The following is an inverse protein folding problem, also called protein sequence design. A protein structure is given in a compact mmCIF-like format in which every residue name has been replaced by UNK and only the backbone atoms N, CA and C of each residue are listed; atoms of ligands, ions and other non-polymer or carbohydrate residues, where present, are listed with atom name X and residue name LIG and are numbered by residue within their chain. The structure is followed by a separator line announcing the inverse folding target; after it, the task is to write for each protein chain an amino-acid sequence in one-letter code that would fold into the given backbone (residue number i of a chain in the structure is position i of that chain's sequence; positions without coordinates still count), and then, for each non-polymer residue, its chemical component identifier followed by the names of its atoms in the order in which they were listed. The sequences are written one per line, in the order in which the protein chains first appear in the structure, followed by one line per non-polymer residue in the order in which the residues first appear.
data_IF_510466609782
#
_entry.id   IF_510466609782
#
_cell.length_a   1.000
_cell.length_b   1.000
_cell.length_c   1.000
_cell.angle_alpha   90.00
_cell.angle_beta   90.00
_cell.angle_gamma   90.00
#
_symmetry.space_group_name_H-M   'P 1'
#
loop_
_entity.id
_entity.type
_entity.pdbx_description
1 polymer ?
#
# COMPACT_ATOMS: atom_id res chain seq x y z
N UNK A 1 2.73 -50.05 35.67
CA UNK A 1 1.32 -50.49 35.12
C UNK A 1 1.23 -49.03 34.83
N UNK A 2 1.84 -49.44 32.83
CA UNK A 2 1.73 -48.87 31.62
C UNK A 2 -0.15 -48.38 31.35
N UNK A 3 -0.06 -46.72 30.90
CA UNK A 3 0.38 -46.66 29.32
C UNK A 3 0.25 -44.92 29.23
N UNK A 4 0.94 -44.95 28.13
CA UNK A 4 1.27 -43.31 28.06
C UNK A 4 0.17 -43.08 26.70
N UNK A 5 -0.29 -41.21 27.19
CA UNK A 5 -0.19 -41.28 25.79
C UNK A 5 -0.40 -38.82 25.30
N UNK A 6 0.29 -38.86 24.64
CA UNK A 6 0.13 -37.29 23.74
C UNK A 6 -0.14 -37.70 22.32
N UNK A 7 -0.50 -36.67 21.22
CA UNK A 7 -0.78 -35.02 21.40
C UNK A 7 -1.99 -34.61 20.60
N UNK A 8 -2.47 -32.99 20.80
CA UNK A 8 -2.70 -32.33 19.53
C UNK A 8 -4.16 -32.32 18.80
N UNK A 9 -4.63 -31.17 18.25
CA UNK A 9 -4.52 -30.11 18.04
C UNK A 9 -5.35 -29.34 17.23
N UNK A 10 -6.57 -28.21 17.54
CA UNK A 10 -7.54 -27.06 16.47
C UNK A 10 -8.45 -27.39 16.35
N UNK A 11 -9.67 -26.90 16.75
CA UNK A 11 -10.74 -26.44 15.53
C UNK A 11 -11.86 -25.49 16.26
N UNK A 12 -11.77 -24.43 15.99
CA UNK A 12 -13.16 -23.27 16.12
C UNK A 12 -14.36 -23.46 14.76
N UNK A 13 -15.29 -22.94 14.84
CA UNK A 13 -16.19 -22.29 15.25
C UNK A 13 -18.00 -23.06 15.38
N UNK A 14 -18.85 -22.07 15.96
CA UNK A 14 -20.32 -21.78 15.84
C UNK A 14 -21.34 -22.77 16.41
N UNK A 15 -22.40 -22.03 16.95
CA UNK A 15 -23.10 -22.39 17.49
C UNK A 15 -23.46 -22.42 19.28
N UNK A 16 -23.76 -21.08 19.23
CA UNK A 16 -24.53 -21.02 20.84
C UNK A 16 -25.04 -19.36 21.15
N UNK A 17 -26.22 -19.64 19.84
CA UNK A 17 -27.05 -18.10 20.44
C UNK A 17 -28.41 -18.98 20.21
N UNK A 18 -29.05 -20.24 20.31
CA UNK A 18 -30.32 -20.79 20.23
C UNK A 18 -30.95 -21.74 21.66
N UNK A 19 -30.34 -21.00 22.78
CA UNK A 19 -30.64 -21.72 24.71
C UNK A 19 -30.78 -20.49 25.20
N UNK A 20 -31.34 -19.24 24.46
CA UNK A 20 -31.93 -18.32 25.88
C UNK A 20 -33.68 -17.87 25.04
N UNK A 21 -34.51 -18.50 24.61
CA UNK A 21 -35.52 -18.68 24.34
C UNK A 21 -36.36 -19.68 24.67
N UNK A 22 -36.46 -20.05 26.10
CA UNK A 22 -36.85 -20.89 26.44
C UNK A 22 -37.96 -20.71 27.59
N UNK A 23 -38.07 -19.57 28.37
CA UNK A 23 -39.10 -19.47 29.45
C UNK A 23 -39.87 -17.99 29.53
N UNK A 24 -41.04 -18.20 28.84
CA UNK A 24 -41.61 -17.54 29.70
C UNK A 24 -42.80 -17.47 28.39
N UNK A 25 -44.10 -18.70 28.50
CA UNK A 25 -45.61 -18.52 28.70
C UNK A 25 -45.83 -18.69 30.27
N UNK A 26 -47.02 -17.84 30.41
CA UNK A 26 -48.29 -17.70 30.89
C UNK A 26 -48.61 -16.41 31.23
N UNK A 27 -49.45 -15.89 29.82
CA UNK A 27 -50.85 -15.18 30.71
C UNK A 27 -51.35 -14.51 29.56
N UNK A 28 -52.83 -14.18 29.46
CA UNK A 28 -53.67 -14.36 28.08
C UNK A 28 -54.16 -12.71 28.04
N UNK A 29 -55.23 -12.58 27.29
CA UNK A 29 -55.06 -11.90 26.06
C UNK A 29 -56.17 -10.65 25.46
N UNK A 30 -55.75 -9.15 26.41
CA UNK A 30 -56.54 -8.30 25.91
C UNK A 30 -55.74 -7.12 25.93
N UNK A 31 -55.46 -6.10 24.83
CA UNK A 31 -55.01 -4.97 24.59
C UNK A 31 -54.68 -4.72 23.48
N UNK A 32 -55.05 -5.88 22.47
CA UNK A 32 -54.12 -4.90 20.78
C UNK A 32 -54.42 -3.55 20.68
N UNK A 33 -53.92 -2.49 21.24
CA UNK A 33 -54.35 -1.58 21.18
C UNK A 33 -53.38 -0.41 22.07
N UNK A 34 -51.74 -0.99 21.56
CA UNK A 34 -50.56 0.12 22.15
C UNK A 34 -49.13 -0.20 21.75
N UNK A 35 -48.98 -0.73 20.31
CA UNK A 35 -47.95 -1.50 20.22
C UNK A 35 -46.60 -0.65 18.72
N UNK A 36 -47.51 0.48 18.47
CA UNK A 36 -46.95 1.33 17.25
C UNK A 36 -46.60 2.60 18.07
N UNK A 37 -46.48 2.95 19.65
CA UNK A 37 -46.08 3.70 19.69
C UNK A 37 -45.59 3.68 20.81
N UNK A 38 -44.59 2.26 21.24
CA UNK A 38 -43.44 2.36 22.53
C UNK A 38 -42.43 1.59 22.05
N UNK A 39 -42.12 1.56 20.40
CA UNK A 39 -40.56 1.61 20.19
C UNK A 39 -40.12 3.21 19.77
N UNK A 40 -40.75 4.53 20.44
CA UNK A 40 -39.72 5.14 20.08
C UNK A 40 -38.81 5.65 21.38
N UNK A 41 -38.94 4.89 22.85
CA UNK A 41 -38.46 5.12 23.75
C UNK A 41 -37.19 4.61 24.53
N UNK A 42 -36.68 3.88 23.67
CA UNK A 42 -35.12 3.69 23.81
C UNK A 42 -33.90 3.96 22.45
N UNK A 43 -34.40 5.01 22.13
CA UNK A 43 -33.26 6.30 21.40
C UNK A 43 -32.65 6.72 22.35
N UNK A 44 -31.43 6.89 22.76
CA UNK A 44 -30.53 7.78 22.89
C UNK A 44 -30.48 7.66 24.62
N UNK A 45 -28.84 6.69 24.71
CA UNK A 45 -27.89 7.52 24.93
C UNK A 45 -26.69 6.15 25.36
N UNK A 46 -26.26 5.20 24.60
CA UNK A 46 -24.64 5.11 25.07
C UNK A 46 -23.95 6.39 24.25
N UNK A 47 -23.32 6.97 25.38
CA UNK A 47 -22.65 8.16 24.85
C UNK A 47 -21.14 7.04 24.97
N UNK A 48 -20.92 6.43 23.67
CA UNK A 48 -19.94 5.64 23.16
C UNK A 48 -19.38 7.94 22.66
N UNK A 49 -18.86 8.42 24.00
CA UNK A 49 -17.45 9.43 23.57
C UNK A 49 -16.47 8.68 22.81
N UNK A 50 -17.43 8.72 20.93
CA UNK A 50 -16.27 8.83 19.93
C UNK A 50 -16.13 10.28 19.97
N UNK A 51 -15.13 10.45 21.00
CA UNK A 51 -13.56 11.23 20.60
C UNK A 51 -13.30 10.88 18.98
N UNK A 52 -13.27 12.10 18.37
CA UNK A 52 -13.03 11.53 17.29
C UNK A 52 -11.59 11.37 17.46
N UNK A 53 -11.10 10.13 16.96
CA UNK A 53 -9.61 9.69 17.00
C UNK A 53 -9.48 10.53 15.69
N UNK A 54 -9.07 11.55 15.82
CA UNK A 54 -7.52 12.18 14.82
C UNK A 54 -6.83 10.88 14.26
N UNK A 55 -7.22 11.38 12.76
CA UNK A 55 -6.21 10.18 11.52
C UNK A 55 -5.23 9.41 12.76
N UNK A 56 -4.77 8.26 12.83
CA UNK A 56 -4.12 7.36 13.48
C UNK A 56 -3.61 7.04 12.65
N UNK A 57 -2.12 6.51 12.29
CA UNK A 57 -1.05 6.27 11.78
C UNK A 57 -0.48 4.93 12.63
N UNK A 58 -0.08 3.92 12.74
CA UNK A 58 0.24 2.50 13.20
C UNK A 58 1.61 2.19 12.08
N UNK A 59 2.42 1.05 12.82
CA UNK A 59 3.77 1.05 12.60
C UNK A 59 3.03 -0.45 11.36
N UNK A 60 4.30 0.16 10.25
CA UNK A 60 3.75 -0.83 8.96
C UNK A 60 5.06 -1.76 8.77
N UNK A 61 6.16 -1.50 9.06
CA UNK A 61 7.37 -2.38 9.32
C UNK A 61 7.75 -2.09 10.78
N UNK A 62 9.36 -3.28 11.08
CA UNK A 62 10.04 -3.05 12.29
C UNK A 62 11.32 -3.72 11.94
N UNK A 63 12.26 -3.16 12.05
CA UNK A 63 13.93 -3.58 11.72
C UNK A 63 14.25 -3.70 13.23
N UNK A 64 14.73 -4.84 13.30
CA UNK A 64 15.88 -4.94 14.63
C UNK A 64 17.33 -4.76 14.17
N UNK A 65 18.01 -3.67 14.20
CA UNK A 65 19.31 -3.04 13.68
C UNK A 65 20.35 -3.83 15.18
N UNK A 66 19.78 -3.75 16.26
CA UNK A 66 20.97 -4.19 17.84
C UNK A 66 19.83 -4.81 18.78
N UNK A 67 20.04 -5.57 18.95
CA UNK A 67 19.02 -6.61 20.07
C UNK A 67 17.92 -7.51 18.95
N UNK A 68 17.19 -7.66 19.98
CA UNK A 68 15.97 -8.67 19.88
C UNK A 68 14.66 -8.47 19.98
N UNK A 69 13.11 -8.51 18.95
CA UNK A 69 11.91 -8.38 19.62
C UNK A 69 11.19 -9.71 19.89
N UNK A 70 10.02 -9.74 19.99
CA UNK A 70 9.51 -11.39 19.69
C UNK A 70 8.81 -11.40 18.95
N UNK A 71 8.21 -12.44 18.55
CA UNK A 71 7.77 -12.65 17.07
C UNK A 71 5.85 -12.05 16.67
N UNK A 72 5.47 -11.60 17.35
CA UNK A 72 4.16 -11.09 17.21
C UNK A 72 3.91 -10.26 16.32
N UNK A 73 2.79 -10.69 15.45
CA UNK A 73 2.48 -9.21 14.24
C UNK A 73 2.91 -7.99 15.16
N UNK A 74 2.65 -7.31 13.93
CA UNK A 74 2.90 -5.53 14.54
C UNK A 74 1.78 -5.04 14.68
N UNK A 75 0.58 -5.84 14.65
CA UNK A 75 -1.01 -5.54 14.52
C UNK A 75 -1.06 -5.82 16.37
N UNK A 76 -0.32 -5.93 16.98
CA UNK A 76 -0.27 -5.89 18.24
C UNK A 76 -0.54 -4.83 18.90
N UNK A 77 0.65 -4.15 18.38
CA UNK A 77 0.91 -2.66 18.65
C UNK A 77 -0.21 -1.34 18.25
N UNK A 78 -1.17 -1.85 17.32
CA UNK A 78 -2.32 -1.51 17.02
C UNK A 78 -3.39 -0.81 18.47
N UNK A 79 -3.60 -1.82 19.22
CA UNK A 79 -4.64 -2.15 20.13
C UNK A 79 -4.09 -1.64 21.48
N UNK A 80 -4.34 -0.88 22.19
CA UNK A 80 -4.10 -0.37 23.75
C UNK A 80 -5.12 -1.35 24.51
N UNK A 81 -4.59 -2.41 25.06
CA UNK A 81 -5.34 -3.14 25.47
C UNK A 81 -4.89 -4.00 27.04
N UNK A 82 -3.74 -3.57 27.04
CA UNK A 82 -3.18 -3.81 28.36
C UNK A 82 -3.03 -2.30 29.41
N UNK A 83 -3.02 -2.83 30.77
CA UNK A 83 -3.03 -1.95 31.83
C UNK A 83 -2.64 -2.21 33.17
N UNK A 84 -2.24 -1.48 33.63
CA UNK A 84 -1.65 -1.74 35.33
C UNK A 84 -0.61 -2.96 35.51
N UNK A 85 -0.68 -4.26 35.48
CA UNK A 85 0.38 -5.31 35.63
C UNK A 85 -0.14 -6.29 35.03
N UNK A 86 -1.10 -5.59 33.97
CA UNK A 86 -1.76 -7.31 33.11
C UNK A 86 -0.20 -7.69 32.28
N UNK A 87 -0.01 -8.90 31.56
CA UNK A 87 1.21 -9.89 31.33
C UNK A 87 0.45 -10.68 30.47
N UNK A 88 0.08 -10.47 29.11
CA UNK A 88 -0.95 -11.52 28.63
C UNK A 88 0.24 -11.43 27.24
N UNK A 89 1.32 -11.99 26.60
CA UNK A 89 2.04 -12.44 25.96
C UNK A 89 1.95 -12.34 24.60
N UNK A 90 0.64 -12.58 23.97
CA UNK A 90 -0.05 -12.61 22.83
C UNK A 90 -0.68 -10.92 22.55
N UNK A 91 -0.49 -10.02 23.49
CA UNK A 91 -1.20 -8.86 23.28
C UNK A 91 -0.18 -7.37 23.59
N UNK A 92 1.47 -8.21 23.73
CA UNK A 92 2.38 -7.16 23.30
C UNK A 92 3.25 -7.64 22.37
N UNK A 93 4.67 -6.67 22.05
CA UNK A 93 5.72 -7.34 21.63
C UNK A 93 6.85 -6.86 22.74
N UNK A 94 7.83 -7.44 22.80
CA UNK A 94 8.35 -7.51 24.09
C UNK A 94 9.84 -7.14 23.05
N UNK A 95 11.13 -6.36 24.05
CA UNK A 95 12.00 -5.74 22.81
C UNK A 95 13.15 -6.12 24.10
N UNK A 96 14.25 -6.45 23.51
CA UNK A 96 15.64 -7.36 24.48
C UNK A 96 16.31 -6.75 24.21
N UNK A 97 16.95 -6.10 25.43
CA UNK A 97 18.48 -4.96 25.53
C UNK A 97 19.55 -5.84 25.79
N UNK A 98 19.37 -6.97 26.64
CA UNK A 98 20.39 -7.98 27.44
C UNK A 98 21.92 -8.05 26.96
N UNK A 99 21.96 -7.80 25.41
CA UNK A 99 23.60 -8.13 25.65
C UNK A 99 24.26 -6.82 24.59
N UNK A 100 23.92 -6.36 24.40
CA UNK A 100 24.48 -4.46 23.81
C UNK A 100 23.49 -3.57 24.11
N UNK A 101 22.38 -3.78 24.14
CA UNK A 101 21.43 -2.59 24.32
C UNK A 101 19.97 -2.80 23.14
N UNK A 102 19.64 -2.20 22.81
CA UNK A 102 18.14 -2.68 21.50
C UNK A 102 18.64 -1.36 20.55
N UNK A 103 18.05 -1.40 19.38
CA UNK A 103 17.94 -0.60 18.43
C UNK A 103 16.76 -0.96 17.07
N UNK A 104 15.51 -0.66 17.54
CA UNK A 104 14.81 -1.04 16.48
C UNK A 104 14.07 0.45 15.64
N UNK A 105 13.98 0.11 14.33
CA UNK A 105 13.03 1.51 13.40
C UNK A 105 12.33 0.48 13.00
N UNK A 106 10.88 1.45 13.69
CA UNK A 106 9.16 1.74 12.95
C UNK A 106 9.29 2.27 11.77
N UNK A 107 8.59 1.86 11.06
CA UNK A 107 7.78 2.62 9.67
C UNK A 107 6.82 3.04 9.81
N UNK A 108 6.24 3.97 9.37
CA UNK A 108 4.56 4.76 9.88
C UNK A 108 4.89 4.98 8.00
N UNK A 109 3.59 4.94 7.40
CA UNK A 109 2.48 5.08 6.38
C UNK A 109 2.01 6.25 6.58
N UNK A 110 2.03 7.46 6.11
CA UNK A 110 1.29 8.40 6.23
C UNK A 110 -0.24 8.48 5.17
N UNK A 111 -1.05 8.52 5.71
CA UNK A 111 -2.26 8.21 4.71
C UNK A 111 -2.33 9.57 3.97
N UNK A 112 -3.16 9.57 2.67
CA UNK A 112 -2.97 10.36 1.65
C UNK A 112 -4.02 11.95 1.88
N UNK A 113 -3.22 12.80 2.44
CA UNK A 113 -4.10 14.04 3.12
C UNK A 113 -4.07 15.34 1.77
N UNK A 114 -4.85 15.17 0.69
CA UNK A 114 -4.66 16.05 -0.73
C UNK A 114 -4.73 17.24 0.02
N UNK A 115 -6.07 17.57 0.76
CA UNK A 115 -6.24 18.60 1.10
C UNK A 115 -6.26 19.25 2.40
N UNK A 116 -5.37 19.07 2.73
CA UNK A 116 -4.54 18.97 4.09
C UNK A 116 -3.48 19.16 4.47
N UNK A 117 -3.39 20.51 5.11
CA UNK A 117 -1.82 20.39 5.95
C UNK A 117 -1.53 19.69 7.27
N UNK A 118 -0.22 18.67 7.59
CA UNK A 118 -0.32 18.42 8.74
C UNK A 118 0.12 19.38 9.48
N UNK A 119 -0.30 19.56 10.44
CA UNK A 119 -0.01 20.63 11.41
C UNK A 119 1.16 20.40 12.55
N UNK A 120 0.17 18.88 13.41
CA UNK A 120 1.31 17.47 14.49
C UNK A 120 1.36 16.86 14.08
N UNK A 121 2.14 15.74 14.80
CA UNK A 121 1.60 14.79 14.79
C UNK A 121 1.72 14.63 16.39
N UNK A 122 0.99 13.52 17.11
CA UNK A 122 1.42 13.15 18.64
C UNK A 122 1.78 11.41 18.33
N UNK A 123 2.67 11.35 19.22
CA UNK A 123 3.19 10.18 19.74
C UNK A 123 2.78 9.72 20.73
N UNK A 124 1.85 8.42 20.27
CA UNK A 124 1.37 7.71 21.69
C UNK A 124 1.91 6.10 21.83
N UNK A 125 2.43 5.91 22.25
CA UNK A 125 2.95 4.34 23.11
C UNK A 125 2.34 4.26 24.58
N UNK A 126 1.70 2.75 24.74
CA UNK A 126 1.69 2.10 25.96
C UNK A 126 2.89 0.94 26.36
N UNK A 127 3.71 1.74 27.53
CA UNK A 127 5.01 0.94 27.59
C UNK A 127 5.10 0.26 29.05
N UNK A 128 5.52 -0.88 29.38
CA UNK A 128 5.69 -1.66 30.60
C UNK A 128 7.13 -1.97 30.24
N UNK A 129 7.85 -1.95 31.34
CA UNK A 129 9.40 -2.56 31.58
C UNK A 129 10.10 -1.52 32.62
N UNK A 130 11.39 -1.56 32.93
CA UNK A 130 12.23 -0.59 33.71
C UNK A 130 11.99 0.89 33.89
N UNK A 131 11.93 1.11 35.40
CA UNK A 131 11.87 2.77 35.47
C UNK A 131 13.10 3.56 34.59
N UNK A 132 12.72 4.78 33.96
CA UNK A 132 14.01 5.31 33.55
C UNK A 132 15.07 5.37 34.28
N UNK A 133 15.36 5.46 35.32
CA UNK A 133 16.45 5.37 36.48
C UNK A 133 17.47 3.94 36.36
N UNK A 134 16.80 2.84 36.49
CA UNK A 134 17.82 1.53 36.25
C UNK A 134 17.82 1.37 34.28
N UNK A 135 16.65 1.70 33.12
CA UNK A 135 17.29 1.70 32.10
C UNK A 135 16.39 2.81 30.93
N UNK A 136 16.77 3.37 30.22
CA UNK A 136 16.25 3.97 29.25
C UNK A 136 15.84 3.59 27.98
N UNK A 137 14.43 3.98 27.82
CA UNK A 137 13.79 3.57 26.82
C UNK A 137 13.81 4.88 26.20
N UNK A 138 14.03 5.31 24.98
CA UNK A 138 14.02 6.22 24.15
C UNK A 138 13.43 6.17 22.87
N UNK A 139 12.34 7.07 22.32
CA UNK A 139 11.85 7.26 21.34
C UNK A 139 12.85 8.27 20.32
N UNK A 140 12.85 8.29 18.86
CA UNK A 140 13.74 9.16 18.48
C UNK A 140 13.09 9.28 17.23
N UNK A 141 12.78 10.38 16.05
CA UNK A 141 12.81 10.51 14.85
C UNK A 141 13.63 10.58 13.76
N UNK A 142 14.02 10.49 12.72
CA UNK A 142 14.68 10.84 11.59
C UNK A 142 14.54 12.23 11.12
N UNK A 143 15.15 13.20 11.59
CA UNK A 143 15.60 14.16 10.46
C UNK A 143 15.59 13.94 9.00
N UNK A 144 14.56 14.03 8.01
CA UNK A 144 15.04 14.02 6.93
C UNK A 144 15.66 14.43 5.99
N UNK A 145 16.36 15.67 6.48
CA UNK A 145 16.99 16.24 5.62
C UNK A 145 18.39 16.42 6.34
N UNK A 146 18.87 16.23 7.78
CA UNK A 146 20.10 15.93 8.26
C UNK A 146 20.60 14.62 7.90
N UNK A 147 19.38 13.41 8.09
CA UNK A 147 19.86 12.11 8.63
C UNK A 147 19.49 11.60 9.75
N UNK A 148 19.84 13.08 10.80
CA UNK A 148 20.37 12.65 12.22
C UNK A 148 19.12 12.06 13.18
N UNK A 149 19.03 11.59 13.71
CA UNK A 149 17.91 10.90 15.02
C UNK A 149 18.19 12.13 16.19
N UNK A 150 16.39 12.76 15.97
CA UNK A 150 15.94 13.54 17.07
C UNK A 150 15.25 12.65 18.35
N UNK A 151 15.97 12.62 19.47
CA UNK A 151 15.27 12.20 20.65
C UNK A 151 14.14 13.45 20.17
N UNK A 152 12.69 12.44 20.97
CA UNK A 152 11.37 13.16 20.97
C UNK A 152 10.54 12.30 22.43
N UNK A 153 10.95 11.29 23.02
CA UNK A 153 10.23 11.30 24.15
C UNK A 153 11.25 9.77 24.87
N UNK A 154 11.05 9.42 26.19
CA UNK A 154 11.37 8.05 26.81
C UNK A 154 10.31 7.83 27.42
N UNK A 155 10.54 6.75 28.60
CA UNK A 155 9.76 6.13 29.49
C UNK A 155 9.53 6.55 30.66
N UNK A 156 9.86 8.36 30.84
CA UNK A 156 9.89 9.24 32.20
C UNK A 156 10.32 8.40 33.56
N UNK A 157 9.21 9.25 33.97
CA UNK A 157 8.88 8.49 35.76
C UNK A 157 7.68 7.78 35.73
N UNK A 158 7.59 6.70 34.48
CA UNK A 158 6.92 5.21 34.65
C UNK A 158 7.10 4.12 35.86
N UNK A 159 6.01 4.10 36.53
CA UNK A 159 6.04 2.90 37.74
C UNK A 159 6.84 1.69 36.70
N UNK A 160 7.51 1.45 37.90
CA UNK A 160 8.49 0.07 37.57
C UNK A 160 7.53 -1.11 36.90
N UNK A 161 7.62 -2.05 36.04
CA UNK A 161 6.81 -3.41 35.64
C UNK A 161 5.07 -2.80 35.33
N UNK A 162 4.92 -1.72 35.26
CA UNK A 162 3.94 -1.33 34.77
C UNK A 162 3.22 -0.07 33.60
N UNK A 163 2.33 -0.42 33.35
CA UNK A 163 1.74 -0.22 31.58
C UNK A 163 1.26 1.19 31.93
N UNK A 164 1.86 2.37 31.35
CA UNK A 164 1.93 3.09 30.93
C UNK A 164 2.00 4.04 30.03
N UNK A 165 1.36 5.33 29.74
CA UNK A 165 1.14 6.24 28.51
C UNK A 165 2.51 7.24 28.19
N UNK A 166 3.10 6.83 27.16
CA UNK A 166 4.14 7.86 26.40
C UNK A 166 3.73 8.45 25.56
N UNK A 167 3.54 9.78 25.83
CA UNK A 167 3.00 10.88 24.66
C UNK A 167 3.82 12.01 24.37
N UNK A 168 4.29 12.18 23.08
CA UNK A 168 4.99 13.21 22.63
C UNK A 168 4.45 14.20 21.31
N UNK A 169 4.68 15.26 21.19
CA UNK A 169 3.90 16.33 20.65
C UNK A 169 5.03 16.62 19.48
N UNK A 170 4.91 16.47 18.24
CA UNK A 170 5.82 16.36 17.07
C UNK A 170 5.09 18.27 16.37
N UNK A 171 5.59 19.50 16.84
CA UNK A 171 5.25 20.47 15.71
C UNK A 171 5.93 21.02 14.74
N UNK A 172 6.92 20.24 14.19
CA UNK A 172 7.36 20.24 12.83
C UNK A 172 7.51 19.21 11.90
N UNK A 173 6.50 18.99 11.89
CA UNK A 173 6.35 17.29 11.32
C UNK A 173 6.93 16.57 9.88
N UNK A 174 6.95 18.38 8.89
CA UNK A 174 7.41 18.07 7.75
C UNK A 174 9.29 18.11 7.85
N UNK A 175 9.39 17.75 9.11
CA UNK A 175 11.22 17.65 9.32
C UNK A 175 11.31 16.30 9.12
N UNK A 176 10.24 14.80 9.56
CA UNK A 176 10.36 13.81 9.82
C UNK A 176 9.57 12.91 8.80
N UNK A 177 8.91 13.89 7.84
CA UNK A 177 8.37 13.11 6.61
C UNK A 177 9.15 13.31 5.50
N UNK A 178 9.57 11.80 5.20
CA UNK A 178 10.18 11.49 3.75
C UNK A 178 9.42 11.90 2.32
N UNK A 179 10.62 11.89 1.37
CA UNK A 179 9.58 11.82 0.09
C UNK A 179 8.90 10.84 -0.06
N UNK A 180 8.73 9.83 0.60
CA UNK A 180 7.27 8.97 0.12
C UNK A 180 6.26 9.07 1.54
N UNK A 181 6.20 10.06 2.07
CA UNK A 181 5.44 10.55 3.06
C UNK A 181 5.45 9.22 4.14
N UNK A 182 6.29 9.06 4.63
CA UNK A 182 6.91 7.87 5.87
C UNK A 182 7.37 9.16 6.58
N UNK A 183 7.24 8.00 8.10
CA UNK A 183 7.79 8.24 9.17
C UNK A 183 8.79 7.53 9.61
N UNK A 184 10.27 7.50 10.21
CA UNK A 184 10.96 6.40 10.56
C UNK A 184 11.25 6.49 12.15
N UNK A 185 10.56 5.72 13.15
CA UNK A 185 10.48 6.04 14.72
C UNK A 185 11.76 5.26 15.04
N UNK A 186 12.57 5.43 15.64
CA UNK A 186 13.39 4.69 16.25
C UNK A 186 13.31 4.07 17.75
N UNK A 187 13.01 2.65 18.64
CA UNK A 187 13.02 3.07 19.65
C UNK A 187 14.37 2.66 20.51
N UNK A 188 15.14 2.86 21.30
CA UNK A 188 16.03 2.08 21.80
C UNK A 188 16.47 2.34 22.93
N UNK A 189 17.21 1.40 23.34
CA UNK A 189 18.10 1.18 24.62
C UNK A 189 19.20 1.26 24.44
N UNK A 190 20.32 1.94 25.29
CA UNK A 190 21.80 2.69 24.54
C UNK A 190 22.49 1.45 24.92
N UNK A 191 22.24 1.10 26.04
CA UNK A 191 23.00 0.09 26.88
C UNK A 191 22.29 -1.42 27.20
N UNK A 192 23.32 -2.72 27.78
CA UNK A 192 22.69 -3.39 27.88
C UNK A 192 21.86 -3.21 29.25
N UNK A 193 20.63 -3.82 29.47
CA UNK A 193 20.07 -3.69 30.80
C UNK A 193 18.31 -4.78 30.57
N UNK A 194 17.38 -4.35 31.20
CA UNK A 194 16.08 -4.63 31.15
C UNK A 194 15.55 -4.81 29.57
N UNK A 195 14.45 -5.66 29.66
CA UNK A 195 13.70 -5.55 28.30
C UNK A 195 12.63 -4.56 28.49
N UNK A 196 12.08 -4.43 27.46
CA UNK A 196 10.40 -3.68 27.81
C UNK A 196 9.34 -4.59 26.82
N UNK A 197 8.07 -3.72 26.91
CA UNK A 197 7.04 -4.48 26.45
C UNK A 197 6.44 -3.04 26.28
N UNK A 198 5.75 -2.96 24.26
CA UNK A 198 5.00 -2.38 24.21
C UNK A 198 3.80 -3.29 23.76
N UNK A 199 2.39 -2.77 23.75
CA UNK A 199 1.15 -3.48 23.06
C UNK A 199 0.48 -1.89 22.64
N UNK A 200 1.07 -0.89 22.35
CA UNK A 200 0.87 0.22 21.52
C UNK A 200 1.90 1.31 20.93
N UNK A 201 1.84 1.40 19.78
CA UNK A 201 2.39 2.27 18.99
C UNK A 201 1.36 3.32 18.09
N UNK A 202 1.37 4.25 17.78
CA UNK A 202 0.58 5.30 17.21
C UNK A 202 1.29 6.72 16.91
N UNK A 203 1.08 7.14 15.76
CA UNK A 203 0.98 8.47 15.73
C UNK A 203 0.16 9.55 15.28
N UNK A 204 -0.90 10.03 15.74
CA UNK A 204 -2.12 10.83 15.88
C UNK A 204 -2.09 12.07 15.00
N UNK A 205 -2.37 12.24 13.70
CA UNK A 205 -2.03 13.14 12.99
C UNK A 205 -3.49 14.22 13.44
N UNK A 206 -2.66 15.43 13.53
CA UNK A 206 -3.61 16.73 13.72
C UNK A 206 -3.08 17.61 12.13
N UNK A 207 -4.50 17.70 11.33
CA UNK A 207 -4.17 18.35 10.25
C UNK A 207 -4.94 19.52 10.06
N UNK A 208 -5.21 20.66 9.35
CA UNK A 208 -5.68 21.81 8.87
C UNK A 208 -6.17 21.94 7.45
N UNK A 209 -7.48 22.16 6.81
CA UNK A 209 -7.24 22.44 5.42
C UNK A 209 -6.64 23.22 4.91
N UNK A 210 -5.54 22.78 3.57
CA UNK A 210 -4.94 23.86 2.63
C UNK A 210 -5.48 24.91 2.46
N UNK A 211 -5.56 26.28 2.86
CA UNK A 211 -5.98 27.00 2.06
C UNK A 211 -5.07 27.31 0.63
N UNK A 212 -5.78 27.09 -0.06
CA UNK A 212 -5.36 27.23 -1.73
C UNK A 212 -6.45 28.08 -1.84
N UNK A 213 -6.03 29.64 -2.80
CA UNK A 213 -6.26 30.73 -3.72
C UNK A 213 -7.06 30.22 -4.61
N UNK A 214 -8.68 29.96 -4.95
CA UNK A 214 -8.64 29.65 -6.78
C UNK A 214 -7.98 30.51 -8.12
N UNK A 215 -7.54 30.53 -8.87
CA UNK A 215 -6.97 31.11 -9.88
C UNK A 215 -5.60 32.18 -10.03
N UNK A 216 -4.83 31.74 -11.32
CA UNK A 216 -5.20 31.93 -12.78
C UNK A 216 -4.17 30.85 -14.04
N UNK A 217 -4.51 31.30 -14.93
CA UNK A 217 -3.40 30.28 -15.74
C UNK A 217 -2.76 31.22 -16.07
N UNK A 218 -1.11 30.63 -16.56
CA UNK A 218 0.34 31.63 -17.01
C UNK A 218 1.39 30.86 -17.06
N UNK A 219 1.62 29.82 -18.18
CA UNK A 219 3.52 30.08 -18.85
C UNK A 219 4.49 29.61 -17.56
N UNK A 220 5.13 28.47 -18.28
CA UNK A 220 6.70 28.20 -17.93
C UNK A 220 7.23 28.63 -17.02
N UNK A 221 8.02 28.07 -15.87
CA UNK A 221 9.27 27.33 -16.05
C UNK A 221 9.93 26.61 -14.48
N UNK A 222 9.94 25.15 -15.06
CA UNK A 222 11.18 24.26 -14.33
C UNK A 222 11.03 24.78 -13.12
N UNK A 223 10.62 23.51 -12.23
CA UNK A 223 11.74 22.71 -11.23
C UNK A 223 10.28 22.30 -10.23
N UNK A 224 10.60 21.15 -10.09
CA UNK A 224 9.91 20.07 -9.28
C UNK A 224 8.45 20.51 -8.03
N UNK A 225 8.00 20.12 -8.71
CA UNK A 225 6.82 19.74 -8.16
C UNK A 225 6.09 18.50 -7.98
N UNK A 226 6.05 18.31 -6.42
CA UNK A 226 5.07 16.66 -6.64
C UNK A 226 3.01 17.28 -6.42
N UNK A 227 2.96 17.89 -7.56
CA UNK A 227 1.93 18.39 -7.52
C UNK A 227 0.76 18.00 -8.85
N UNK A 228 1.75 17.86 -9.83
CA UNK A 228 1.49 17.86 -11.29
C UNK A 228 2.01 16.67 -12.02
N UNK A 229 1.93 15.27 -11.53
CA UNK A 229 1.83 14.46 -11.99
C UNK A 229 0.88 13.75 -13.03
N UNK A 230 0.18 13.24 -14.14
CA UNK A 230 -0.68 13.19 -14.87
C UNK A 230 -1.40 12.41 -14.13
N UNK A 231 -3.09 12.23 -14.44
CA UNK A 231 -3.67 11.58 -13.85
C UNK A 231 -4.93 11.19 -14.66
N UNK A 232 -4.94 10.05 -15.32
CA UNK A 232 -5.39 9.72 -16.37
C UNK A 232 -7.05 9.71 -15.78
N UNK A 233 -8.24 10.15 -16.39
CA UNK A 233 -9.35 9.72 -16.15
C UNK A 233 -10.06 9.33 -17.30
N UNK A 234 -11.42 8.17 -17.09
CA UNK A 234 -11.88 7.56 -17.37
C UNK A 234 -12.26 7.97 -19.14
N UNK A 235 -12.17 7.91 -19.91
CA UNK A 235 -12.66 8.04 -21.40
C UNK A 235 -11.59 8.36 -22.81
N UNK A 236 -10.32 8.17 -22.41
CA UNK A 236 -8.83 8.46 -22.74
C UNK A 236 -8.84 7.51 -24.15
N UNK A 237 -8.61 7.95 -25.22
CA UNK A 237 -8.76 7.05 -26.70
C UNK A 237 -7.07 6.42 -26.44
N UNK A 238 -7.05 5.81 -26.54
CA UNK A 238 -5.39 4.67 -26.17
C UNK A 238 -4.92 3.75 -27.13
N UNK A 239 -3.66 3.77 -27.25
CA UNK A 239 -2.92 2.50 -28.25
C UNK A 239 -2.04 1.74 -27.26
N UNK A 240 -1.83 0.68 -27.14
CA UNK A 240 -0.83 0.27 -26.88
C UNK A 240 -0.16 -0.88 -27.97
N UNK A 241 1.14 -0.68 -28.19
CA UNK A 241 2.37 -1.34 -28.98
C UNK A 241 3.53 -1.67 -28.78
N UNK A 242 3.54 -2.83 -29.00
CA UNK A 242 5.39 -2.77 -28.05
C UNK A 242 6.32 -3.43 -29.25
N UNK A 243 5.97 -3.76 -30.45
CA UNK A 243 6.28 -4.23 -31.92
C UNK A 243 6.59 -3.10 -32.60
N UNK A 244 7.89 -3.32 -33.30
CA UNK A 244 7.78 -2.03 -34.27
C UNK A 244 7.44 -2.30 -35.84
N UNK A 245 7.39 -1.85 -36.51
CA UNK A 245 7.59 -0.34 -36.41
C UNK A 245 6.20 0.11 -35.69
N UNK A 246 6.35 1.27 -34.85
CA UNK A 246 5.39 2.10 -34.04
C UNK A 246 4.09 2.76 -34.64
N UNK A 247 2.83 2.68 -34.53
CA UNK A 247 1.57 3.44 -35.49
C UNK A 247 1.93 4.84 -35.32
N UNK A 248 2.68 5.60 -35.22
CA UNK A 248 1.90 7.13 -34.41
C UNK A 248 1.20 8.16 -35.32
N UNK A 249 0.72 7.94 -36.33
CA UNK A 249 -0.48 7.93 -37.06
C UNK A 249 -1.64 8.04 -36.20
N UNK A 250 -2.10 7.60 -35.87
CA UNK A 250 -3.47 7.25 -34.58
C UNK A 250 -3.89 8.53 -33.85
N UNK A 251 -5.00 9.14 -33.99
CA UNK A 251 -5.94 9.81 -33.41
C UNK A 251 -6.57 9.53 -31.99
N UNK A 252 -5.11 9.12 -31.12
CA UNK A 252 -5.29 8.81 -29.62
C UNK A 252 -5.02 9.78 -28.95
N UNK A 253 -5.38 9.49 -27.17
CA UNK A 253 -4.54 10.79 -26.46
C UNK A 253 -3.66 10.06 -25.93
N UNK A 254 -3.54 8.49 -25.69
CA UNK A 254 -2.61 7.87 -24.87
C UNK A 254 -1.63 6.56 -26.12
N UNK A 255 -0.20 6.51 -25.35
CA UNK A 255 0.59 5.73 -26.24
C UNK A 255 1.15 4.86 -24.95
N UNK A 256 0.73 3.44 -24.71
CA UNK A 256 1.47 2.92 -24.10
C UNK A 256 2.55 1.62 -24.89
N UNK A 257 3.89 2.22 -24.61
CA UNK A 257 4.92 1.60 -25.53
C UNK A 257 6.33 1.29 -24.77
N UNK A 258 6.78 0.17 -25.38
CA UNK A 258 8.67 -0.28 -24.27
C UNK A 258 9.37 0.81 -23.89
N UNK A 259 9.38 0.64 -23.12
CA UNK A 259 10.55 1.82 -22.12
C UNK A 259 11.82 1.77 -22.97
N UNK A 260 12.33 0.25 -23.40
CA UNK A 260 13.98 0.42 -24.05
C UNK A 260 13.23 0.83 -25.42
N UNK A 261 12.50 -0.08 -26.10
CA UNK A 261 12.74 0.04 -27.55
C UNK A 261 12.48 1.01 -28.28
N UNK A 262 11.87 1.76 -27.91
CA UNK A 262 11.14 3.13 -28.01
C UNK A 262 12.14 4.43 -27.91
N UNK A 263 12.67 5.22 -28.57
CA UNK A 263 13.82 5.84 -28.43
C UNK A 263 12.62 7.45 -27.97
N UNK A 264 13.63 8.04 -27.23
CA UNK A 264 13.20 9.15 -26.63
C UNK A 264 13.08 10.58 -27.92
N UNK A 265 13.10 10.60 -28.68
CA UNK A 265 13.06 11.13 -29.82
C UNK A 265 11.66 10.72 -30.44
N UNK A 266 11.01 9.74 -30.68
CA UNK A 266 9.82 8.78 -30.92
C UNK A 266 8.73 9.23 -29.83
N UNK A 267 9.11 9.39 -28.42
CA UNK A 267 8.40 9.92 -27.08
C UNK A 267 8.35 11.51 -27.57
N UNK A 268 9.33 12.28 -27.51
CA UNK A 268 9.43 13.81 -27.91
C UNK A 268 8.48 14.10 -29.09
N UNK A 269 8.46 13.14 -30.20
CA UNK A 269 6.88 13.65 -31.06
C UNK A 269 5.76 13.22 -31.01
N UNK A 270 5.88 12.08 -30.26
CA UNK A 270 4.31 12.32 -29.91
C UNK A 270 3.69 13.17 -28.71
N UNK A 271 5.04 13.64 -27.97
CA UNK A 271 4.20 14.76 -27.06
C UNK A 271 3.94 15.67 -27.37
N UNK A 272 5.04 16.08 -28.41
CA UNK A 272 5.12 16.96 -29.38
C UNK A 272 3.59 18.01 -30.15
N UNK A 273 2.78 16.38 -30.28
CA UNK A 273 1.50 16.39 -30.85
C UNK A 273 0.15 16.01 -30.03
N UNK A 274 0.35 16.91 -28.66
CA UNK A 274 -0.19 16.49 -27.52
C UNK A 274 -0.63 15.18 -26.75
N UNK A 275 0.29 14.02 -26.68
CA UNK A 275 0.01 12.71 -26.67
C UNK A 275 0.99 12.77 -25.37
N UNK A 276 -0.71 11.64 -23.96
CA UNK A 276 0.25 11.23 -23.35
C UNK A 276 1.32 9.88 -23.62
N UNK A 277 2.08 9.80 -22.80
CA UNK A 277 3.12 8.27 -22.84
C UNK A 277 3.13 7.83 -22.11
N UNK A 278 2.57 6.74 -21.65
CA UNK A 278 2.52 5.38 -20.87
C UNK A 278 4.18 4.64 -20.90
N UNK A 279 5.53 4.10 -20.55
CA UNK A 279 6.15 3.87 -20.75
C UNK A 279 6.35 2.33 -19.73
N UNK A 280 5.82 0.76 -20.81
CA UNK A 280 5.62 -0.25 -20.24
C UNK A 280 7.48 -1.22 -19.90
N UNK A 281 7.46 -1.51 -18.64
CA UNK A 281 8.96 -2.52 -18.50
C UNK A 281 8.23 -3.50 -17.82
N UNK A 282 8.46 -4.55 -17.61
CA UNK A 282 8.25 -5.43 -16.59
C UNK A 282 9.03 -5.34 -15.49
N UNK A 283 8.05 -5.08 -13.90
CA UNK A 283 8.69 -5.09 -12.80
C UNK A 283 8.68 -6.62 -12.22
N UNK A 284 7.79 -7.14 -12.20
CA UNK A 284 7.68 -8.66 -11.41
C UNK A 284 8.36 -9.78 -12.29
N UNK A 285 9.06 -9.85 -13.93
CA UNK A 285 10.26 -10.66 -14.20
C UNK A 285 11.58 -9.72 -14.58
N UNK A 286 12.40 -10.59 -14.97
CA UNK A 286 13.70 -10.40 -15.85
C UNK A 286 13.12 -11.37 -16.93
N UNK A 287 14.44 -10.44 -18.03
CA UNK A 287 14.07 -10.39 -19.43
C UNK A 287 15.04 -10.21 -19.89
N UNK A 288 15.80 -11.77 -20.59
CA UNK A 288 16.79 -12.03 -20.89
C UNK A 288 17.33 -10.86 -22.00
N UNK A 289 16.55 -10.37 -22.62
CA UNK A 289 17.03 -9.39 -23.69
C UNK A 289 17.39 -8.36 -23.34
N UNK A 290 17.01 -7.46 -22.06
CA UNK A 290 16.77 -6.26 -21.41
C UNK A 290 18.38 -5.76 -21.38
N UNK A 291 18.66 -4.84 -21.53
CA UNK A 291 20.12 -4.17 -21.26
C UNK A 291 20.72 -4.23 -19.95
N UNK A 292 20.06 -4.15 -19.19
CA UNK A 292 20.57 -3.74 -18.11
C UNK A 292 20.65 -5.44 -17.06
N UNK A 293 20.31 -6.44 -17.83
CA UNK A 293 19.77 -7.83 -17.51
C UNK A 293 21.44 -8.35 -16.27
N UNK A 294 22.08 -8.09 -16.29
CA UNK A 294 23.73 -7.84 -15.21
C UNK A 294 23.27 -7.27 -14.26
N UNK A 295 22.18 -6.19 -13.99
CA UNK A 295 22.04 -5.94 -12.76
C UNK A 295 21.31 -6.90 -11.85
N UNK A 296 20.58 -7.96 -12.19
CA UNK A 296 19.86 -8.89 -11.57
C UNK A 296 20.83 -9.99 -11.26
N UNK A 297 20.93 -10.00 -10.01
CA UNK A 297 21.65 -11.24 -9.20
C UNK A 297 21.05 -12.56 -9.10
N UNK A 298 21.49 -13.92 -9.41
CA UNK A 298 20.94 -15.12 -10.01
C UNK A 298 20.20 -15.46 -8.37
N UNK A 299 20.24 -14.68 -7.37
CA UNK A 299 19.18 -14.79 -5.98
C UNK A 299 17.76 -14.41 -6.35
N UNK A 300 17.62 -13.55 -7.29
CA UNK A 300 16.43 -12.56 -7.70
C UNK A 300 15.62 -13.88 -8.55
N UNK A 301 16.11 -14.45 -9.27
CA UNK A 301 15.63 -15.69 -10.59
C UNK A 301 15.17 -16.99 -10.00
N UNK A 302 13.67 -16.36 -10.43
CA UNK A 302 12.74 -17.57 -10.01
C UNK A 302 12.22 -18.34 -10.79
N UNK A 303 11.02 -18.90 -11.29
CA UNK A 303 11.11 -20.33 -12.11
C UNK A 303 10.63 -19.35 -14.31
N UNK A 304 10.86 -19.77 -14.69
CA UNK A 304 10.16 -19.07 -16.22
C UNK A 304 8.90 -18.72 -15.99
N UNK A 305 8.62 -17.75 -16.49
CA UNK A 305 7.26 -17.66 -17.05
C UNK A 305 6.55 -18.30 -17.97
N UNK A 306 5.37 -19.02 -17.84
CA UNK A 306 4.96 -19.61 -18.89
C UNK A 306 4.28 -19.02 -20.22
N UNK A 307 5.20 -19.49 -21.63
CA UNK A 307 4.77 -18.38 -22.75
C UNK A 307 5.77 -17.81 -22.74
N UNK A 308 6.41 -17.14 -22.19
CA UNK A 308 7.41 -15.95 -22.24
C UNK A 308 8.87 -16.57 -22.76
N UNK A 309 9.38 -17.38 -23.36
CA UNK A 309 10.58 -17.89 -23.65
C UNK A 309 12.01 -16.90 -23.46
N UNK A 310 13.20 -16.99 -21.92
CA UNK A 310 13.88 -16.23 -21.52
C UNK A 310 13.26 -15.46 -20.64
N UNK A 311 12.08 -15.34 -20.19
CA UNK A 311 11.72 -15.02 -19.33
C UNK A 311 11.16 -15.30 -17.84
N UNK A 312 11.75 -14.43 -16.28
CA UNK A 312 11.76 -15.34 -15.41
C UNK A 312 11.24 -14.44 -14.57
N UNK A 313 10.41 -15.45 -13.57
CA UNK A 313 9.78 -14.53 -12.24
C UNK A 313 11.07 -14.24 -11.37
N UNK A 314 10.56 -12.44 -10.55
CA UNK A 314 11.75 -12.03 -9.57
C UNK A 314 10.97 -12.34 -7.88
N UNK A 315 12.05 -12.51 -7.54
CA UNK A 315 11.75 -12.79 -5.86
C UNK A 315 11.28 -11.11 -5.17
N UNK A 316 10.50 -10.54 -5.36
CA UNK A 316 9.65 -9.34 -4.88
C UNK A 316 9.96 -9.02 -3.37
N UNK A 317 10.65 -9.85 -2.98
CA UNK A 317 10.88 -9.47 -1.11
C UNK A 317 12.14 -9.05 -0.94
N UNK A 318 12.87 -8.88 -2.04
CA UNK A 318 14.27 -8.49 -2.21
C UNK A 318 14.19 -7.02 -2.20
N UNK A 319 13.93 -5.96 -1.69
CA UNK A 319 13.16 -5.29 -2.22
C UNK A 319 14.81 -4.05 -2.05
N UNK A 320 15.48 -4.80 -1.66
CA UNK A 320 17.22 -3.86 -0.86
C UNK A 320 17.66 -3.83 -2.27
N UNK A 321 17.65 -4.93 -3.36
CA UNK A 321 18.20 -5.73 -4.33
C UNK A 321 17.57 -4.60 -5.46
N UNK A 322 16.17 -4.98 -5.44
CA UNK A 322 15.33 -4.78 -6.49
C UNK A 322 14.75 -3.44 -7.23
N UNK A 323 14.29 -2.89 -6.04
CA UNK A 323 13.97 -1.66 -5.98
C UNK A 323 14.46 -0.75 -6.77
N UNK A 324 16.44 -0.63 -6.37
CA UNK A 324 17.35 0.34 -6.89
C UNK A 324 16.96 -0.36 -8.47
N UNK A 325 16.73 -1.28 -8.87
CA UNK A 325 17.21 -1.66 -10.49
C UNK A 325 15.63 -0.77 -11.31
N UNK A 326 14.37 -1.33 -10.54
CA UNK A 326 13.02 -0.93 -10.75
C UNK A 326 12.91 0.63 -10.97
N UNK A 327 13.81 1.45 -10.12
CA UNK A 327 13.78 2.87 -9.82
C UNK A 327 14.68 3.16 -10.77
N UNK A 328 15.74 3.07 -11.16
CA UNK A 328 16.56 3.16 -12.20
C UNK A 328 15.72 2.84 -13.99
N UNK A 329 14.87 1.79 -14.44
CA UNK A 329 14.29 2.15 -15.14
C UNK A 329 12.90 3.01 -15.11
N UNK A 330 12.38 3.21 -13.88
CA UNK A 330 11.62 4.60 -14.01
C UNK A 330 12.03 6.10 -14.33
N UNK A 331 13.60 5.92 -14.14
CA UNK A 331 14.32 7.35 -14.04
C UNK A 331 14.49 7.50 -15.71
N UNK A 332 14.61 6.21 -16.59
CA UNK A 332 15.18 5.97 -17.88
C UNK A 332 13.80 6.83 -18.29
N UNK A 333 12.50 6.26 -17.69
CA UNK A 333 11.07 6.45 -18.36
C UNK A 333 10.61 7.94 -18.17
N UNK A 334 11.44 8.68 -17.19
CA UNK A 334 11.59 9.89 -16.91
C UNK A 334 12.30 10.93 -17.57
N UNK A 335 13.18 10.32 -17.89
CA UNK A 335 14.41 11.38 -18.65
C UNK A 335 13.81 11.18 -19.84
N UNK A 336 13.20 10.16 -20.58
CA UNK A 336 12.77 9.91 -22.19
C UNK A 336 11.77 10.58 -22.03
N UNK A 337 10.71 11.58 -21.21
CA UNK A 337 9.64 11.78 -21.26
C UNK A 337 8.85 11.32 -20.93
N UNK A 338 8.37 10.07 -20.35
CA UNK A 338 7.25 9.31 -19.95
C UNK A 338 6.41 9.97 -19.33
N UNK A 339 4.71 10.19 -19.48
CA UNK A 339 3.81 10.49 -18.34
C UNK A 339 3.94 9.60 -17.63
N UNK A 340 4.02 8.65 -17.69
CA UNK A 340 3.68 7.41 -17.04
C UNK A 340 4.34 6.15 -17.29
N UNK A 341 4.24 4.82 -16.36
CA UNK A 341 4.97 3.51 -16.85
C UNK A 341 3.34 2.38 -16.25
N UNK A 342 4.01 1.58 -17.08
CA UNK A 342 3.15 0.22 -17.25
C UNK A 342 3.91 -0.59 -16.46
N UNK A 343 4.02 -1.21 -14.92
CA UNK A 343 5.19 -1.98 -14.61
C UNK A 343 4.28 -3.43 -14.60
N UNK A 344 4.98 -4.27 -15.63
CA UNK A 344 4.34 -5.97 -15.75
C UNK A 344 4.41 -7.13 -14.37
N UNK A 345 4.03 -7.65 -14.65
CA UNK A 345 3.97 -9.11 -13.54
C UNK A 345 3.85 -8.67 -12.15
N UNK A 346 3.35 -7.92 -11.98
CA UNK A 346 3.23 -7.35 -10.43
C UNK A 346 1.96 -8.17 -9.86
N UNK A 347 1.82 -9.02 -10.15
CA UNK A 347 0.97 -10.42 -9.41
C UNK A 347 1.69 -11.92 -9.40
N UNK A 348 3.12 -11.88 -9.01
CA UNK A 348 3.14 -12.86 -8.62
C UNK A 348 3.12 -13.90 -7.73
N UNK A 349 2.64 -13.10 -6.40
CA UNK A 349 2.13 -14.51 -5.55
C UNK A 349 1.02 -15.16 -6.11
N UNK A 350 0.62 -14.53 -7.12
CA UNK A 350 -1.30 -15.37 -7.39
C UNK A 350 -0.25 -16.26 -8.71
N UNK A 351 0.85 -16.40 -8.82
CA UNK A 351 1.61 -17.31 -9.88
C UNK A 351 2.74 -18.33 -9.35
N UNK A 352 2.90 -19.02 -10.17
CA UNK A 352 3.92 -20.16 -9.80
C UNK A 352 5.53 -19.69 -9.84
N UNK A 353 6.26 -18.68 -9.83
CA UNK A 353 7.01 -17.84 -9.72
C UNK A 353 8.32 -18.99 -9.06
N UNK A 354 8.04 -20.05 -8.28
CA UNK A 354 9.46 -21.12 -7.87
C UNK A 354 9.29 -20.13 -6.63
N UNK A 355 9.32 -18.81 -5.97
CA UNK A 355 9.00 -18.23 -4.84
C UNK A 355 7.91 -18.52 -4.03
N UNK A 356 7.73 -18.82 -2.79
CA UNK A 356 6.28 -18.79 -1.97
C UNK A 356 6.78 -17.35 -1.27
N UNK A 357 5.45 -16.29 -2.65
CA UNK A 357 5.43 -14.91 -2.25
C UNK A 357 3.84 -14.36 -2.04
N UNK A 358 3.96 -14.25 -0.70
CA UNK A 358 2.38 -13.96 0.12
C UNK A 358 2.13 -12.85 -0.27
N UNK A 359 0.89 -12.61 -0.41
CA UNK A 359 -0.39 -11.42 -0.63
C UNK A 359 0.19 -10.34 -0.18
N UNK A 360 1.43 -10.61 1.30
CA UNK A 360 1.32 -9.36 1.69
C UNK A 360 3.29 -8.80 0.96
N UNK A 361 3.89 -9.88 0.42
CA UNK A 361 5.40 -9.77 0.07
C UNK A 361 4.64 -8.75 -1.47
N UNK A 362 3.98 -8.68 -1.80
CA UNK A 362 3.05 -8.52 -3.23
C UNK A 362 3.00 -6.96 -2.62
N UNK A 363 2.27 -6.75 -2.09
CA UNK A 363 1.66 -5.88 -1.54
C UNK A 363 2.65 -4.15 -1.48
N UNK A 364 3.83 -4.97 0.05
CA UNK A 364 4.67 -4.16 -0.01
C UNK A 364 5.79 -3.84 -1.51
N UNK A 365 5.72 -4.89 -2.31
CA UNK A 365 6.67 -4.42 -3.36
C UNK A 365 5.46 -3.35 -4.38
N UNK A 366 4.58 -3.43 -4.31
CA UNK A 366 3.64 -2.91 -5.49
C UNK A 366 3.48 -1.10 -5.35
N UNK A 367 3.28 -1.24 -3.50
CA UNK A 367 2.96 0.35 -3.04
C UNK A 367 4.69 0.89 -3.10
N UNK A 368 5.26 0.15 -3.05
CA UNK A 368 6.85 0.54 -3.63
C UNK A 368 7.64 1.14 -5.10
N UNK A 369 6.76 0.42 -5.58
CA UNK A 369 6.91 0.81 -7.06
C UNK A 369 6.07 2.07 -7.51
N UNK A 370 5.04 1.96 -6.76
CA UNK A 370 3.72 3.19 -7.13
C UNK A 370 4.62 4.40 -5.92
N UNK A 371 5.02 4.60 -5.00
CA UNK A 371 5.80 5.79 -4.55
C UNK A 371 7.31 5.78 -5.34
N UNK A 372 7.83 5.21 -5.82
CA UNK A 372 8.88 5.33 -6.89
C UNK A 372 8.74 6.31 -7.97
N UNK A 373 7.61 5.75 -8.92
CA UNK A 373 7.00 6.35 -9.70
C UNK A 373 6.82 7.91 -9.23
N UNK A 374 5.61 8.23 -8.50
CA UNK A 374 5.47 8.89 -7.88
C UNK A 374 6.26 10.39 -7.33
N UNK A 375 7.60 9.98 -6.81
CA UNK A 375 8.66 10.59 -6.45
C UNK A 375 9.39 11.16 -7.49
N UNK A 376 8.95 10.39 -9.00
CA UNK A 376 9.69 10.74 -10.29
C UNK A 376 8.85 11.37 -11.50
N UNK A 377 7.54 12.17 -10.45
CA UNK A 377 6.47 12.79 -10.89
C UNK A 377 5.67 11.75 -12.23
N UNK A 378 5.92 10.70 -12.08
CA UNK A 378 5.40 10.02 -13.59
C UNK A 378 3.76 9.17 -12.47
N UNK A 379 2.96 8.79 -13.64
CA UNK A 379 1.93 8.68 -13.06
C UNK A 379 1.90 6.55 -13.00
N UNK A 380 1.58 6.21 -12.40
CA UNK A 380 1.68 4.20 -12.51
C UNK A 380 0.53 3.41 -12.44
N UNK A 381 0.77 2.61 -13.36
CA UNK A 381 -0.92 1.80 -14.11
C UNK A 381 -0.94 0.49 -12.70
N UNK A 382 -1.70 0.28 -12.33
CA UNK A 382 -1.80 -1.93 -11.79
C UNK A 382 -2.26 -2.26 -13.38
N UNK A 383 -1.19 -2.94 -13.24
CA UNK A 383 -1.23 -4.50 -14.64
C UNK A 383 -1.69 -5.49 -13.86
N UNK A 384 -3.08 -5.89 -14.33
CA UNK A 384 -3.82 -7.03 -13.82
C UNK A 384 -4.22 -6.77 -12.51
N UNK A 385 -3.33 -8.15 -11.99
CA UNK A 385 -3.70 -8.04 -9.97
C UNK A 385 -4.59 -7.60 -9.57
N UNK A 386 -5.80 -8.33 -9.67
CA UNK A 386 -7.46 -7.74 -9.80
C UNK A 386 -7.31 -7.73 -7.90
N UNK A 387 -6.85 -8.99 -7.34
CA UNK A 387 -7.48 -9.40 -5.88
C UNK A 387 -6.67 -8.47 -4.87
N UNK A 388 -5.94 -7.85 -5.39
CA UNK A 388 -5.16 -6.23 -4.54
C UNK A 388 -5.52 -5.23 -5.06
N UNK A 389 -6.55 -5.06 -6.10
CA UNK A 389 -6.93 -3.39 -5.69
C UNK A 389 -7.74 -3.05 -5.06
N UNK A 390 -8.71 -3.52 -4.21
CA UNK A 390 -9.03 -3.15 -2.86
C UNK A 390 -7.71 -2.26 -1.57
N UNK A 391 -6.74 -2.88 -2.24
CA UNK A 391 -5.71 -2.36 -0.77
C UNK A 391 -4.74 -1.68 -2.17
N UNK A 392 -4.72 -1.35 -2.96
CA UNK A 392 -3.62 -0.71 -4.19
C UNK A 392 -4.58 0.80 -4.97
N UNK A 393 -6.01 0.59 -5.02
CA UNK A 393 -6.22 1.62 -5.60
C UNK A 393 -6.02 2.75 -5.29
N UNK A 394 -5.63 3.24 -3.95
CA UNK A 394 -5.04 4.40 -3.70
C UNK A 394 -4.05 5.33 -3.92
N UNK A 395 -3.21 4.03 -4.66
CA UNK A 395 -1.77 4.25 -4.75
C UNK A 395 -1.42 4.75 -6.19
N UNK A 396 -1.99 3.63 -7.10
CA UNK A 396 -2.41 3.56 -8.36
C UNK A 396 -3.25 4.90 -9.31
N UNK A 397 -2.29 5.09 -10.53
CA UNK A 397 -3.38 6.47 -11.33
C UNK A 397 -4.01 5.80 -12.06
N UNK A 398 -3.60 4.25 -12.72
CA UNK A 398 -4.76 3.93 -13.55
C UNK A 398 -4.64 2.46 -13.11
N UNK A 399 -5.26 1.63 -14.11
CA UNK A 399 -5.16 0.53 -14.31
C UNK A 399 -5.26 -0.01 -15.88
N UNK A 400 -4.42 -1.14 -16.05
CA UNK A 400 -4.13 -1.53 -17.06
C UNK A 400 -4.59 -3.21 -17.06
N UNK A 401 -5.42 -3.64 -17.88
CA UNK A 401 -6.04 -5.12 -17.60
C UNK A 401 -6.14 -5.84 -18.98
N UNK A 402 -5.66 -7.14 -18.72
CA UNK A 402 -5.94 -8.25 -19.93
C UNK A 402 -7.08 -9.19 -19.70
N UNK A 403 -7.77 -9.17 -20.61
CA UNK A 403 -8.62 -10.29 -20.47
C UNK A 403 -9.87 -10.06 -19.32
N UNK A 404 -10.27 -9.45 -18.92
CA UNK A 404 -11.25 -9.15 -17.93
C UNK A 404 -12.72 -10.27 -18.12
N UNK A 405 -13.29 -9.82 -19.52
CA UNK A 405 -14.30 -10.06 -20.08
C UNK A 405 -13.92 -11.71 -20.28
N UNK A 406 -13.14 -12.10 -21.14
CA UNK A 406 -13.05 -13.67 -21.26
C UNK A 406 -13.18 -14.11 -20.10
N UNK A 407 -11.96 -13.85 -18.52
CA UNK A 407 -12.24 -14.16 -17.70
C UNK A 407 -13.20 -14.52 -16.43
N UNK A 408 -14.07 -13.18 -16.79
CA UNK A 408 -15.46 -12.60 -16.11
C UNK A 408 -15.00 -12.12 -15.10
N UNK A 409 -13.96 -10.97 -14.98
CA UNK A 409 -13.41 -10.93 -13.71
C UNK A 409 -13.60 -9.59 -13.91
N UNK A 410 -13.93 -8.39 -14.57
CA UNK A 410 -14.09 -6.86 -15.03
C UNK A 410 -14.88 -6.41 -13.60
N UNK A 411 -15.72 -6.44 -13.18
CA UNK A 411 -15.93 -6.15 -12.12
C UNK A 411 -15.03 -5.89 -10.64
N UNK A 412 -13.73 -6.25 -10.17
CA UNK A 412 -12.59 -6.43 -9.74
C UNK A 412 -12.07 -4.47 -9.97
N UNK A 413 -12.01 -4.54 -11.09
CA UNK A 413 -11.58 -3.43 -11.91
C UNK A 413 -12.96 -1.51 -11.79
N UNK A 414 -13.64 -1.79 -11.41
CA UNK A 414 -14.76 -0.74 -11.14
C UNK A 414 -13.85 0.27 -10.03
N UNK A 415 -13.87 -0.02 -8.60
CA UNK A 415 -13.15 0.64 -7.80
C UNK A 415 -12.07 2.00 -8.61
N UNK A 416 -11.09 1.63 -9.41
CA UNK A 416 -10.27 2.41 -10.13
C UNK A 416 -11.39 3.48 -11.01
N UNK A 417 -11.77 3.06 -11.83
CA UNK A 417 -13.59 3.90 -12.42
C UNK A 417 -14.10 4.86 -11.06
N UNK A 418 -14.62 4.42 -10.35
CA UNK A 418 -15.09 4.83 -9.22
C UNK A 418 -14.24 5.68 -8.14
N UNK A 419 -13.14 5.62 -8.19
CA UNK A 419 -12.05 7.04 -8.19
C UNK A 419 -11.50 7.95 -9.05
N UNK A 420 -12.38 8.15 -10.21
CA UNK A 420 -12.44 8.95 -11.49
C UNK A 420 -11.09 8.63 -12.34
N UNK A 421 -10.78 7.07 -12.13
CA UNK A 421 -9.34 6.58 -12.49
C UNK A 421 -9.65 5.88 -14.04
N UNK A 422 -8.67 6.06 -15.04
CA UNK A 422 -8.93 4.94 -15.90
C UNK A 422 -8.39 3.82 -16.25
N UNK A 423 -9.39 3.37 -16.59
CA UNK A 423 -9.51 1.65 -17.02
C UNK A 423 -8.82 1.81 -18.40
N UNK A 424 -7.49 0.84 -18.75
CA UNK A 424 -7.01 0.49 -20.31
C UNK A 424 -7.21 -1.06 -19.74
N UNK A 425 -7.81 -1.24 -21.30
CA UNK A 425 -8.47 -3.37 -21.34
C UNK A 425 -7.90 -3.92 -22.66
N UNK A 426 -7.51 -4.55 -22.19
CA UNK A 426 -7.50 -5.43 -23.81
C UNK A 426 -8.07 -6.83 -23.50
N UNK A 427 -8.51 -7.15 -24.86
CA UNK A 427 -8.86 -8.51 -25.36
C UNK A 427 -8.69 -9.16 -26.48
N UNK A 428 -8.09 -10.36 -26.23
CA UNK A 428 -7.18 -11.43 -27.61
C UNK A 428 -7.98 -11.88 -28.76
N UNK A 429 -9.11 -12.60 -27.78
CA UNK A 429 -10.03 -13.70 -28.60
C UNK A 429 -11.41 -13.17 -28.84
N UNK A 430 -11.78 -11.80 -28.13
CA UNK A 430 -13.03 -11.70 -28.29
C UNK A 430 -13.36 -11.33 -29.34
N UNK A 431 -14.65 -11.31 -29.81
CA UNK A 431 -15.44 -10.70 -30.78
C UNK A 431 -15.66 -8.91 -30.00
N UNK A 432 -15.26 -7.56 -30.35
CA UNK A 432 -15.90 -6.57 -29.97
C UNK A 432 -17.27 -6.07 -29.64
N UNK A 433 -17.81 -6.65 -30.55
CA UNK A 433 -19.58 -6.96 -30.43
C UNK A 433 -19.81 -7.77 -29.33
N UNK A 434 -18.99 -8.64 -28.65
CA UNK A 434 -19.55 -9.25 -27.22
C UNK A 434 -19.04 -8.42 -25.73
N UNK A 435 -18.10 -7.63 -25.83
CA UNK A 435 -17.88 -7.06 -24.86
C UNK A 435 -17.66 -5.78 -24.69
N UNK A 436 -17.54 -4.85 -25.97
CA UNK A 436 -18.02 -3.62 -25.69
C UNK A 436 -18.62 -2.80 -25.43
N UNK A 437 -19.99 -3.23 -25.39
CA UNK A 437 -21.20 -3.10 -25.09
C UNK A 437 -21.15 -2.35 -23.44
N UNK A 438 -20.70 -3.80 -22.27
CA UNK A 438 -20.30 -3.59 -21.12
C UNK A 438 -19.38 -3.27 -20.54
N UNK A 439 -18.22 -3.42 -21.38
CA UNK A 439 -16.67 -2.38 -21.68
C UNK A 439 -17.22 -0.54 -21.50
N UNK A 440 -18.18 -0.45 -22.23
CA UNK A 440 -18.31 1.01 -22.16
C UNK A 440 -19.22 1.34 -21.06
N UNK A 441 -20.25 0.61 -20.84
CA UNK A 441 -21.36 0.70 -19.68
C UNK A 441 -20.60 0.94 -18.55
N UNK A 442 -19.30 -0.07 -18.40
CA UNK A 442 -18.27 0.08 -17.09
C UNK A 442 -17.26 1.33 -16.82
N UNK A 443 -17.28 2.41 -18.51
CA UNK A 443 -16.37 3.12 -18.51
C UNK A 443 -15.11 2.59 -18.81
N UNK A 444 -14.68 1.42 -18.86
CA UNK A 444 -13.66 0.92 -19.42
C UNK A 444 -13.24 1.87 -20.78
N UNK A 445 -11.91 2.04 -21.26
CA UNK A 445 -11.58 2.05 -22.11
C UNK A 445 -10.43 0.92 -22.84
N UNK A 446 -11.44 -0.25 -23.51
CA UNK A 446 -10.95 -1.42 -24.21
C UNK A 446 -10.54 -1.54 -25.74
N UNK A 447 -9.91 -2.02 -26.06
CA UNK A 447 -9.19 -2.49 -27.21
C UNK A 447 -9.31 -3.81 -27.68
N UNK A 448 -9.24 -4.39 -28.98
CA UNK A 448 -9.34 -5.87 -29.38
C UNK A 448 -7.71 -5.64 -29.60
N UNK A 449 -6.76 -6.36 -29.06
CA UNK A 449 -5.81 -6.25 -29.89
C UNK A 449 -4.96 -7.79 -30.00
N UNK A 450 -3.58 -8.46 -30.81
CA UNK A 450 -3.03 -9.41 -31.21
C UNK A 450 -2.60 -9.92 -29.96
N UNK A 451 -2.30 -10.88 -29.78
CA UNK A 451 -1.07 -11.36 -28.48
C UNK A 451 0.35 -10.41 -28.48
N UNK A 452 0.80 -10.52 -30.04
CA UNK A 452 1.63 -9.50 -30.24
C UNK A 452 2.05 -7.98 -30.33
N UNK A 453 0.94 -7.50 -29.89
CA UNK A 453 0.81 -5.93 -29.40
C UNK A 453 1.69 -5.36 -30.23
N UNK A 454 0.96 -5.79 -31.76
CA UNK A 454 1.19 -5.17 -32.93
C UNK A 454 0.42 -3.60 -33.05
N UNK A 455 0.44 -3.04 -34.34
CA UNK A 455 -0.21 -2.00 -35.03
C UNK A 455 -1.70 -2.21 -34.59
N UNK A 456 -2.15 -3.43 -34.87
CA UNK A 456 -3.34 -3.94 -34.79
C UNK A 456 -4.20 -3.12 -33.58
N UNK A 457 -5.63 -2.25 -33.99
CA UNK A 457 -6.31 -1.88 -32.84
C UNK A 457 -7.40 -1.48 -33.66
N UNK A 458 -8.73 -2.10 -32.61
CA UNK A 458 -9.72 -2.26 -33.04
C UNK A 458 -10.72 -1.61 -31.20
N UNK A 459 -10.97 -0.32 -31.08
CA UNK A 459 -11.55 0.40 -30.03
C UNK A 459 -12.94 -0.53 -29.67
N UNK A 460 -13.38 -0.23 -28.46
CA UNK A 460 -15.09 -0.25 -28.20
C UNK A 460 -15.46 1.40 -28.11
N UNK A 461 -14.55 2.58 -28.41
CA UNK A 461 -14.85 3.92 -27.81
C UNK A 461 -13.93 5.14 -28.96
#
# INVERSE_FOLDING_TARGET
MQIRYRPGTIVKPIINLIKILSVYKMCPPKQKKSVIQLLAAVGITLMTATASFAEAMFPSNLWNKRGSSTSQSLEVLHVKDQHGSDDNFDRYMEFNSDQDGYVGDFRFNLPAMPDKVIQKLILHANYRGPENSFQKWEFELLDVKTGKWVYIADNGDVADWSWSNITATITNPSQFINGRNQITLRYVAKNKGDSSQLDFVAFEIKSAPSKRPMEASGTASDRGSHGNRWKPAPGLKWQIQYTDPLDTSLNVDVYNIDLFDTSAAVISALRSKGKHVICYFSAGSYENWRPDIRAFPASLLGRNLDGWEGERWLDVRKLDVLMPIMRARMEQAAKKGCHGVDPDNVDGYSNSTGFALSYGDQLVYNIALADAAHDLGLAIGLKNNLDQIKHLVSYFDFAVNEQCFQDGECNALKPFVDAGKAVFGIEYHLSNRSFCPQANKMNFDFLTKNLSLDAKRVPCR
#
